data_IF_734550830906
#
_entry.id   IF_734550830906
#
_cell.length_a   1.000
_cell.length_b   1.000
_cell.length_c   1.000
_cell.angle_alpha   90.00
_cell.angle_beta   90.00
_cell.angle_gamma   90.00
#
_symmetry.space_group_name_H-M   'P 1'
#
loop_
_entity.id
_entity.type
_entity.pdbx_description
1 polymer ?
#
# COMPACT_ATOMS: atom_id res chain seq x y z
N UNK A 1 18.81 -3.45 -20.36
CA UNK A 1 18.76 -4.41 -19.09
C UNK A 1 18.01 -3.18 -18.34
N UNK A 2 16.73 -3.76 -17.80
CA UNK A 2 16.15 -2.47 -16.82
C UNK A 2 16.45 -2.10 -15.86
N UNK A 3 17.35 -0.68 -15.73
CA UNK A 3 18.01 -0.37 -14.32
C UNK A 3 16.74 -0.05 -13.24
N UNK A 4 16.91 -1.00 -11.99
CA UNK A 4 15.57 -0.89 -11.02
C UNK A 4 15.84 0.64 -10.42
N UNK A 5 14.74 1.22 -10.08
CA UNK A 5 14.65 2.59 -9.62
C UNK A 5 15.72 2.85 -7.93
N UNK A 6 16.01 3.80 -8.37
CA UNK A 6 16.92 4.21 -6.56
C UNK A 6 15.57 4.45 -5.72
N UNK A 7 16.26 3.60 -4.66
CA UNK A 7 14.86 3.97 -3.14
C UNK A 7 14.94 4.90 -3.00
N UNK A 8 14.51 5.87 -2.78
CA UNK A 8 13.94 7.18 -2.34
C UNK A 8 13.24 7.41 -0.93
N UNK A 9 13.65 7.71 0.50
CA UNK A 9 12.48 7.54 1.37
C UNK A 9 11.65 8.47 0.57
N UNK A 10 11.74 10.20 0.34
CA UNK A 10 10.78 11.17 -0.26
C UNK A 10 9.83 10.23 -1.19
N UNK A 11 10.01 9.40 -2.02
CA UNK A 11 9.12 9.00 -2.82
C UNK A 11 8.28 7.91 -1.84
N UNK A 12 8.59 7.12 -0.65
CA UNK A 12 7.43 6.59 0.27
C UNK A 12 6.52 7.41 0.74
N UNK A 13 6.99 8.46 0.93
CA UNK A 13 5.93 9.52 1.73
C UNK A 13 4.82 9.86 0.57
N UNK A 14 3.64 9.78 0.83
CA UNK A 14 2.83 10.06 0.11
C UNK A 14 2.37 11.66 0.08
N UNK A 15 2.50 12.01 -1.59
CA UNK A 15 2.08 13.65 -1.75
C UNK A 15 0.47 13.87 -1.21
N UNK A 16 0.51 14.57 -0.83
CA UNK A 16 -1.34 15.27 -0.76
C UNK A 16 -1.47 16.23 -1.94
N UNK A 17 -1.32 16.58 -2.62
CA UNK A 17 -1.65 17.12 -4.33
C UNK A 17 -0.59 16.62 -5.33
N UNK A 18 -0.66 16.85 -6.62
CA UNK A 18 0.27 17.56 -7.43
C UNK A 18 -0.15 18.73 -8.06
N UNK A 19 0.93 19.67 -8.00
CA UNK A 19 0.88 21.10 -8.22
C UNK A 19 1.42 21.26 -9.74
N UNK A 20 0.79 22.28 -10.50
CA UNK A 20 1.55 21.73 -11.47
C UNK A 20 1.70 24.02 -11.97
N UNK A 21 3.09 23.93 -12.22
CA UNK A 21 3.64 25.01 -12.18
C UNK A 21 3.84 25.84 -13.84
N UNK A 22 3.77 27.35 -14.24
CA UNK A 22 4.10 27.52 -15.49
C UNK A 22 6.03 27.86 -15.17
N UNK A 23 6.19 28.03 -16.38
CA UNK A 23 7.97 28.23 -16.56
C UNK A 23 8.05 29.77 -15.63
N UNK A 24 7.15 30.68 -15.01
CA UNK A 24 7.99 31.30 -14.37
C UNK A 24 7.29 31.01 -12.78
N UNK A 25 7.67 29.64 -12.33
CA UNK A 25 7.34 29.32 -11.18
C UNK A 25 5.96 29.36 -10.45
N UNK A 26 4.95 30.15 -11.42
CA UNK A 26 3.22 30.65 -10.81
C UNK A 26 2.42 29.48 -11.06
N UNK A 27 1.75 28.98 -9.83
CA UNK A 27 0.42 27.69 -9.55
C UNK A 27 -0.21 28.33 -10.80
N UNK A 28 -0.08 27.16 -11.86
CA UNK A 28 -1.46 27.23 -12.91
C UNK A 28 -2.69 26.36 -12.65
N UNK A 29 -2.41 25.06 -11.82
CA UNK A 29 -3.57 24.45 -11.04
C UNK A 29 -2.82 23.53 -9.98
N UNK A 30 -3.63 23.36 -9.21
CA UNK A 30 -3.57 22.39 -8.11
C UNK A 30 -4.68 21.44 -8.53
N UNK A 31 -4.11 19.88 -8.97
CA UNK A 31 -4.66 18.75 -9.30
C UNK A 31 -4.72 18.06 -8.30
N UNK A 32 -5.17 18.81 -7.02
CA UNK A 32 -5.28 18.05 -5.74
C UNK A 32 -6.71 17.02 -5.68
N UNK A 33 -6.96 16.20 -6.86
CA UNK A 33 -7.54 15.15 -7.26
C UNK A 33 -7.77 13.94 -6.32
N UNK A 34 -6.63 13.91 -5.39
CA UNK A 34 -6.01 12.92 -4.36
C UNK A 34 -6.66 13.73 -3.13
N UNK A 35 -7.76 12.91 -2.88
CA UNK A 35 -7.90 13.24 -1.35
C UNK A 35 -6.99 12.60 -1.01
N UNK A 36 -6.41 13.33 0.13
CA UNK A 36 -5.14 12.33 0.55
C UNK A 36 -4.84 13.22 2.20
N UNK A 37 -5.22 12.10 3.85
CA UNK A 37 -5.07 13.19 4.76
C UNK A 37 -3.82 11.76 5.04
N UNK A 38 -2.88 12.09 5.17
CA UNK A 38 -1.82 11.31 5.99
C UNK A 38 -1.68 11.19 7.48
N UNK A 39 -1.57 9.71 8.11
CA UNK A 39 -1.70 10.01 9.67
C UNK A 39 0.26 9.73 9.51
N UNK A 40 0.56 9.55 11.31
CA UNK A 40 1.66 9.34 11.84
C UNK A 40 1.65 7.99 12.29
N UNK A 41 2.42 7.39 12.52
CA UNK A 41 2.65 6.06 13.24
C UNK A 41 1.56 5.98 14.33
N UNK A 42 1.20 7.21 15.04
CA UNK A 42 1.11 6.85 16.46
C UNK A 42 -0.80 7.48 16.29
N UNK A 43 -0.99 7.59 15.13
CA UNK A 43 -2.68 7.36 15.06
C UNK A 43 -3.20 6.53 14.10
N UNK A 44 -2.65 5.22 14.01
CA UNK A 44 -2.96 4.11 13.24
C UNK A 44 -3.35 2.78 14.65
N UNK A 45 -4.63 2.65 14.57
CA UNK A 45 -5.05 1.78 15.49
C UNK A 45 -3.93 0.35 15.40
N UNK A 46 -3.86 -0.13 16.75
CA UNK A 46 -3.13 -1.34 16.96
C UNK A 46 -3.77 -2.48 16.10
N UNK A 47 -5.16 -2.00 16.31
CA UNK A 47 -6.43 -3.32 15.84
C UNK A 47 -6.38 -3.74 13.96
N UNK A 48 -6.25 -1.86 13.46
CA UNK A 48 -6.25 -1.57 11.82
C UNK A 48 -4.67 -2.55 11.51
N UNK A 49 -3.64 -2.51 12.16
CA UNK A 49 -2.20 -2.91 11.78
C UNK A 49 -2.73 -4.42 12.12
N UNK A 50 -3.17 -5.17 13.37
CA UNK A 50 -3.84 -6.90 13.25
C UNK A 50 -4.31 -6.75 12.43
N UNK A 51 -5.60 -6.28 11.54
CA UNK A 51 -6.26 -6.81 10.75
C UNK A 51 -5.25 -6.56 9.28
N UNK A 52 -4.47 -5.48 8.72
CA UNK A 52 -3.90 -5.30 7.75
C UNK A 52 -2.74 -6.51 7.38
N UNK A 53 -2.39 -6.68 8.61
CA UNK A 53 -1.10 -7.92 8.69
C UNK A 53 -1.96 -9.35 8.50
N UNK A 54 -3.15 -9.32 8.92
CA UNK A 54 -4.00 -11.09 9.00
C UNK A 54 -4.27 -10.98 8.08
N UNK A 55 -4.81 -10.26 6.92
CA UNK A 55 -5.05 -10.05 5.51
C UNK A 55 -4.07 -10.36 4.43
N UNK A 56 -3.35 -9.46 4.79
CA UNK A 56 -2.22 -9.19 3.34
C UNK A 56 -1.08 -9.83 3.63
N UNK A 57 -0.38 -10.01 5.09
CA UNK A 57 1.13 -10.64 5.43
C UNK A 57 1.56 -11.47 6.38
N UNK A 58 0.64 -12.12 6.89
CA UNK A 58 0.39 -12.52 8.07
C UNK A 58 1.83 -13.10 8.67
N UNK A 59 2.78 -12.70 8.23
CA UNK A 59 4.60 -13.14 8.70
C UNK A 59 5.33 -11.97 8.62
N UNK A 60 4.13 -11.00 8.37
CA UNK A 60 5.05 -9.84 8.43
C UNK A 60 6.01 -9.09 9.21
N UNK A 61 6.04 -9.47 10.40
CA UNK A 61 7.32 -9.24 11.32
C UNK A 61 8.45 -10.03 11.77
N UNK A 62 7.86 -11.55 10.84
CA UNK A 62 8.77 -12.84 10.95
C UNK A 62 9.91 -12.46 9.41
N UNK A 63 9.72 -11.83 8.53
CA UNK A 63 10.46 -11.55 7.18
C UNK A 63 11.33 -10.25 6.82
N UNK A 64 12.08 -10.55 6.11
CA UNK A 64 12.60 -9.30 5.59
C UNK A 64 12.56 -8.23 3.99
N UNK A 65 11.50 -8.29 3.74
CA UNK A 65 11.11 -7.67 2.41
C UNK A 65 10.80 -8.74 2.08
N UNK A 66 10.72 -10.03 1.96
CA UNK A 66 10.45 -10.96 1.09
C UNK A 66 9.91 -12.47 1.89
N UNK A 67 8.89 -13.03 2.20
CA UNK A 67 8.83 -14.36 2.44
C UNK A 67 8.97 -15.18 1.88
N UNK A 68 9.72 -16.06 1.89
CA UNK A 68 10.19 -17.46 1.08
C UNK A 68 8.96 -18.41 1.17
N UNK A 69 9.04 -18.45 2.66
CA UNK A 69 7.91 -19.71 3.28
C UNK A 69 6.66 -19.41 2.39
N UNK A 70 6.02 -18.42 2.49
CA UNK A 70 4.71 -17.81 1.48
C UNK A 70 4.86 -18.24 0.65
N UNK A 71 5.78 -17.54 -0.28
CA UNK A 71 6.23 -17.83 -1.91
C UNK A 71 6.17 -18.89 -2.35
N UNK A 72 6.59 -20.19 -1.88
CA UNK A 72 6.78 -21.56 -1.69
C UNK A 72 5.03 -22.04 -1.60
N UNK A 73 4.76 -21.74 -0.41
CA UNK A 73 3.03 -22.64 -0.15
C UNK A 73 2.13 -21.69 -0.97
N UNK A 74 1.96 -20.59 -1.54
CA UNK A 74 1.39 -20.00 -2.86
C UNK A 74 1.83 -20.81 -4.00
N UNK A 75 3.21 -21.26 -4.77
CA UNK A 75 3.03 -21.79 -5.47
C UNK A 75 2.56 -23.56 -5.63
N UNK A 76 2.81 -24.20 -4.39
CA UNK A 76 2.08 -25.16 -4.56
C UNK A 76 0.51 -25.38 -4.25
N UNK A 77 -0.12 -23.76 -3.51
CA UNK A 77 -1.41 -23.69 -3.46
C UNK A 77 -1.74 -23.65 -5.32
N UNK A 78 -1.20 -22.99 -5.94
CA UNK A 78 -1.74 -22.43 -7.68
C UNK A 78 -1.64 -23.47 -8.36
N UNK A 79 -0.55 -24.23 -8.49
CA UNK A 79 -0.58 -25.54 -8.95
C UNK A 79 -1.61 -26.56 -8.45
N UNK A 80 -2.54 -26.52 -7.39
CA UNK A 80 -3.76 -27.20 -7.46
C UNK A 80 -4.91 -26.70 -7.84
N UNK A 81 -4.40 -25.58 -8.69
CA UNK A 81 -6.34 -24.60 -8.91
C UNK A 81 -6.17 -23.47 -8.15
N UNK A 82 -5.11 -23.16 -7.00
CA UNK A 82 -5.41 -22.05 -6.05
C UNK A 82 -4.78 -20.77 -7.04
N UNK A 83 -5.81 -19.46 -6.06
CA UNK A 83 -5.18 -18.38 -6.74
C UNK A 83 -4.51 -17.02 -5.41
N UNK A 84 -3.51 -17.55 -4.93
CA UNK A 84 -3.19 -17.11 -3.72
C UNK A 84 -2.03 -16.33 -4.14
N UNK A 85 -2.11 -15.10 -3.30
CA UNK A 85 -1.03 -13.62 -3.36
C UNK A 85 0.34 -14.58 -2.64
N UNK A 86 1.65 -14.42 -3.64
CA UNK A 86 2.66 -14.55 -2.16
C UNK A 86 3.44 -13.10 -2.14
N UNK A 87 2.63 -11.99 -2.32
CA UNK A 87 3.47 -10.70 -1.95
C UNK A 87 3.45 -10.64 -0.73
N UNK A 88 4.34 -9.92 0.02
CA UNK A 88 4.61 -9.34 0.83
C UNK A 88 3.69 -8.05 0.93
N UNK A 89 3.66 -7.35 2.27
CA UNK A 89 2.96 -5.85 2.35
C UNK A 89 4.28 -5.20 1.83
N UNK A 90 5.34 -5.13 2.04
CA UNK A 90 6.28 -4.48 1.73
C UNK A 90 6.85 -4.16 0.20
N UNK A 91 6.63 -5.66 -0.61
CA UNK A 91 6.49 -5.38 -1.46
C UNK A 91 5.48 -4.77 -2.11
N UNK A 92 4.51 -4.76 -1.81
CA UNK A 92 3.18 -3.79 -2.48
C UNK A 92 3.55 -2.38 -2.14
N UNK A 93 3.97 -1.89 -1.11
CA UNK A 93 4.47 -0.71 -0.94
C UNK A 93 5.28 -0.33 -1.75
N UNK A 94 6.33 -0.92 -2.62
CA UNK A 94 6.91 -0.56 -3.51
C UNK A 94 6.31 -0.62 -4.93
N UNK A 95 5.63 -1.56 -4.81
CA UNK A 95 4.77 -1.62 -6.48
C UNK A 95 3.82 -0.24 -6.66
N UNK A 96 3.44 0.43 -4.88
CA UNK A 96 2.25 1.47 -4.94
C UNK A 96 3.38 2.60 -5.75
N UNK A 97 4.77 2.51 -5.03
CA UNK A 97 5.56 3.66 -4.93
C UNK A 97 6.31 4.09 -6.07
N UNK A 98 6.70 2.60 -6.74
CA UNK A 98 7.80 2.65 -8.04
C UNK A 98 7.00 2.11 -9.57
N UNK A 99 6.17 1.10 -9.24
CA UNK A 99 5.46 0.82 -10.36
C UNK A 99 3.97 0.93 -11.01
N UNK A 100 3.18 0.91 -12.14
CA UNK A 100 2.59 1.30 -13.19
C UNK A 100 1.81 -0.09 -12.02
N UNK A 101 0.50 -0.01 -11.82
CA UNK A 101 -0.68 -1.05 -11.31
C UNK A 101 -1.18 -1.52 -12.55
N UNK A 102 -0.67 -0.92 -13.87
CA UNK A 102 -1.25 -2.05 -15.40
C UNK A 102 -1.01 -2.82 -15.38
N UNK A 103 -1.61 -3.83 -15.60
CA UNK A 103 -1.93 -5.85 -15.85
C UNK A 103 -0.75 -5.78 -17.43
N UNK A 104 -0.61 -4.76 -18.20
CA UNK A 104 0.46 -4.99 -19.15
C UNK A 104 1.75 -4.71 -18.14
N UNK A 105 2.22 -4.69 -17.78
CA UNK A 105 3.37 -3.88 -16.66
C UNK A 105 3.97 -5.28 -15.99
N UNK A 106 3.17 -6.25 -16.04
CA UNK A 106 3.41 -7.90 -14.72
C UNK A 106 4.17 -8.64 -15.33
N UNK A 107 5.50 -8.20 -15.35
CA UNK A 107 6.69 -9.11 -15.87
C UNK A 107 7.26 -9.55 -14.84
N UNK A 108 7.86 -10.77 -14.75
CA UNK A 108 8.82 -11.34 -13.94
C UNK A 108 10.26 -10.83 -13.95
N UNK A 109 10.64 -10.32 -14.37
CA UNK A 109 11.49 -8.73 -14.18
C UNK A 109 11.56 -7.77 -13.35
N UNK A 110 10.23 -7.40 -13.38
CA UNK A 110 9.30 -6.36 -12.29
C UNK A 110 9.05 -6.67 -11.13
N UNK A 111 9.01 -8.13 -11.31
CA UNK A 111 8.50 -8.87 -9.97
C UNK A 111 9.53 -9.04 -8.98
N UNK A 112 10.93 -9.44 -9.79
CA UNK A 112 12.35 -10.02 -9.14
C UNK A 112 12.41 -8.60 -8.91
N UNK A 113 12.60 -7.43 -9.51
CA UNK A 113 12.87 -5.96 -9.10
C UNK A 113 12.06 -5.17 -7.99
N UNK A 114 10.79 -5.85 -7.57
CA UNK A 114 10.02 -5.50 -6.04
C UNK A 114 10.36 -6.05 -5.45
N UNK A 115 11.12 -7.52 -5.13
CA UNK A 115 11.79 -8.13 -4.10
C UNK A 115 13.17 -7.88 -3.84
N UNK A 116 13.53 -7.30 -4.80
CA UNK A 116 15.06 -6.81 -4.56
C UNK A 116 14.99 -5.04 -3.24
N UNK A 117 13.93 -4.66 -4.17
CA UNK A 117 13.58 -3.31 -3.77
C UNK A 117 12.79 -3.17 -1.93
N UNK A 118 11.99 -4.24 -1.85
CA UNK A 118 11.76 -4.73 -0.68
C UNK A 118 12.43 -4.92 0.52
N UNK A 119 13.97 -6.14 0.08
CA UNK A 119 15.01 -5.93 1.20
C UNK A 119 15.42 -4.84 1.20
N UNK A 120 15.78 -4.31 0.27
CA UNK A 120 16.78 -2.74 0.43
C UNK A 120 15.77 -1.97 1.18
N UNK A 121 14.27 -1.73 1.37
CA UNK A 121 14.02 -1.04 2.35
C UNK A 121 13.50 -1.48 3.52
N UNK A 122 13.42 -2.96 3.81
CA UNK A 122 13.50 -3.38 5.32
C UNK A 122 14.75 -3.01 5.79
N UNK A 123 16.12 -2.90 4.84
CA UNK A 123 16.81 -2.36 5.80
C UNK A 123 17.11 -1.57 6.18
N UNK A 124 16.34 -0.08 5.93
CA UNK A 124 17.15 1.54 5.59
C UNK A 124 15.05 1.59 6.99
N UNK A 125 14.16 0.96 6.79
CA UNK A 125 12.75 1.42 7.50
C UNK A 125 12.53 0.20 8.80
N UNK A 126 12.12 0.65 9.36
CA UNK A 126 11.37 -0.21 10.19
C UNK A 126 9.54 -0.97 10.04
N UNK A 127 9.71 -1.86 10.32
CA UNK A 127 8.43 -2.36 10.05
C UNK A 127 7.09 -1.56 10.63
N UNK A 128 7.30 -0.47 11.28
CA UNK A 128 6.12 0.28 11.90
C UNK A 128 6.38 1.35 10.76
N UNK A 129 7.42 1.82 10.12
CA UNK A 129 7.48 3.27 9.10
C UNK A 129 6.53 2.75 7.32
N UNK A 130 7.12 1.27 7.47
CA UNK A 130 6.73 0.56 6.26
C UNK A 130 5.00 0.06 6.37
N UNK A 131 4.74 0.36 7.39
CA UNK A 131 3.24 0.29 7.58
C UNK A 131 2.75 1.45 7.66
N UNK A 132 3.26 2.54 8.02
CA UNK A 132 2.82 3.58 7.82
C UNK A 132 2.83 4.46 6.83
N UNK A 133 3.43 4.23 5.83
CA UNK A 133 3.57 4.23 4.37
C UNK A 133 2.70 3.66 3.55
N UNK A 134 2.32 2.23 3.71
CA UNK A 134 1.66 1.36 3.31
C UNK A 134 0.25 1.74 3.52
N UNK A 135 -0.38 2.51 4.97
CA UNK A 135 -2.00 3.25 5.07
C UNK A 135 -1.92 4.75 4.97
N UNK A 136 -0.79 5.35 3.75
CA UNK A 136 -1.10 6.24 3.97
C UNK A 136 -1.60 6.16 2.09
N UNK A 137 -0.82 5.14 1.50
CA UNK A 137 -0.67 4.79 -0.41
C UNK A 137 -1.38 4.52 -0.77
N UNK A 138 -2.32 3.28 0.25
CA UNK A 138 -2.98 2.43 -0.73
C UNK A 138 -3.89 3.16 -0.78
N UNK A 139 -4.52 2.30 -2.50
CA UNK A 139 -6.31 2.82 -3.07
C UNK A 139 -6.83 2.47 -2.20
N UNK A 140 -8.13 2.78 -1.98
CA UNK A 140 -8.74 2.58 -1.14
C UNK A 140 -10.48 3.03 -1.76
N UNK A 141 -10.66 2.72 -3.32
CA UNK A 141 -11.69 3.55 -3.90
C UNK A 141 -12.83 4.50 -3.93
N UNK A 142 -13.37 4.19 -5.07
CA UNK A 142 -13.93 6.45 -4.96
C UNK A 142 -12.86 7.76 -5.12
N UNK A 143 -11.74 7.19 -5.56
CA UNK A 143 -10.51 8.27 -5.78
C UNK A 143 -9.83 8.55 -4.32
N UNK A 144 -10.20 8.00 -3.11
CA UNK A 144 -9.22 7.62 -1.95
C UNK A 144 -8.22 7.08 -1.73
N UNK A 145 -7.49 7.72 -1.47
CA UNK A 145 -5.74 7.46 -1.31
C UNK A 145 -5.47 7.25 0.52
N UNK A 146 -5.04 6.15 0.63
CA UNK A 146 -4.56 6.09 2.07
C UNK A 146 -6.02 5.69 2.95
N UNK A 147 -5.43 5.23 3.97
CA UNK A 147 -7.01 4.80 4.77
C UNK A 147 -7.59 5.86 5.87
N UNK A 148 -6.65 6.64 6.31
CA UNK A 148 -7.03 7.81 7.06
C UNK A 148 -8.09 9.04 6.33
N UNK A 149 -7.84 8.84 4.87
CA UNK A 149 -9.06 9.22 3.69
C UNK A 149 -10.11 8.63 3.89
N UNK A 150 -9.78 7.28 3.55
CA UNK A 150 -11.22 5.90 3.67
C UNK A 150 -12.11 6.18 4.45
N UNK A 151 -11.25 6.62 5.51
CA UNK A 151 -12.17 6.47 6.91
C UNK A 151 -12.99 7.71 6.89
N UNK A 152 -12.41 9.41 6.76
CA UNK A 152 -13.28 10.27 6.85
C UNK A 152 -14.41 10.15 5.71
N UNK A 153 -14.22 9.61 4.49
CA UNK A 153 -14.97 9.62 3.28
C UNK A 153 -16.25 8.65 3.34
N UNK A 154 -16.00 7.65 4.28
CA UNK A 154 -17.16 6.78 4.05
C UNK A 154 -17.66 6.80 5.80
N UNK A 155 -16.80 6.68 6.57
CA UNK A 155 -17.95 7.04 8.12
C UNK A 155 -17.47 8.40 8.68
N UNK A 156 -16.87 9.22 8.28
CA UNK A 156 -16.95 10.43 8.60
C UNK A 156 -16.34 10.98 10.11
N UNK A 157 -15.07 9.70 10.29
CA UNK A 157 -14.31 9.78 11.40
C UNK A 157 -13.04 9.36 11.13
N UNK A 158 -12.20 9.85 12.41
CA UNK A 158 -10.23 9.17 12.43
C UNK A 158 -10.70 8.03 12.32
N UNK A 159 -9.08 7.64 11.86
CA UNK A 159 -8.97 6.10 11.95
C UNK A 159 -9.42 5.53 13.69
N UNK A 160 -8.61 6.34 14.61
CA UNK A 160 -8.92 6.10 16.02
C UNK A 160 -9.83 5.96 16.33
N UNK A 161 -11.24 7.01 15.94
CA UNK A 161 -12.45 6.17 15.99
C UNK A 161 -13.07 5.34 15.55
N UNK A 162 -12.66 4.84 14.92
CA UNK A 162 -13.37 3.52 14.04
C UNK A 162 -13.76 2.42 14.63
N UNK A 163 -14.61 1.79 14.92
CA UNK A 163 -14.66 0.13 15.52
C UNK A 163 -14.13 -0.86 14.90
N UNK A 164 -13.63 -1.73 15.44
CA UNK A 164 -13.36 -3.07 15.04
C UNK A 164 -13.39 -3.68 13.48
N UNK A 165 -15.04 -3.99 13.38
CA UNK A 165 -15.89 -4.08 11.88
C UNK A 165 -15.28 -3.29 11.04
N UNK A 166 -15.14 -1.98 11.23
CA UNK A 166 -14.95 -1.09 10.10
C UNK A 166 -13.34 -0.69 9.86
N UNK A 167 -12.18 -0.99 10.95
CA UNK A 167 -11.15 -1.25 10.68
C UNK A 167 -10.80 -2.42 9.94
N UNK A 168 -11.45 -3.61 10.46
CA UNK A 168 -11.40 -5.09 9.30
C UNK A 168 -11.59 -4.66 7.90
N UNK A 169 -12.45 -3.97 7.94
CA UNK A 169 -13.44 -3.83 6.57
C UNK A 169 -12.47 -2.84 5.79
N UNK A 170 -11.99 -1.69 6.06
CA UNK A 170 -10.81 -1.08 5.39
C UNK A 170 -9.49 -1.90 5.29
N UNK A 171 -9.30 -2.63 6.42
CA UNK A 171 -8.17 -3.51 5.84
C UNK A 171 -8.56 -4.56 5.01
N UNK A 172 -9.31 -4.66 4.19
CA UNK A 172 -10.07 -5.72 3.51
C UNK A 172 -9.79 -4.92 2.07
N UNK A 173 -10.53 -4.00 1.98
CA UNK A 173 -10.53 -3.22 0.67
C UNK A 173 -9.64 -2.76 -0.30
N UNK A 174 -7.86 -2.95 0.16
CA UNK A 174 -6.71 -3.16 -0.53
C UNK A 174 -7.18 -4.28 -2.10
N UNK A 175 -7.59 -5.56 -1.78
CA UNK A 175 -7.66 -6.83 -2.06
C UNK A 175 -8.53 -6.60 -3.38
N UNK A 176 -10.15 -5.89 -3.18
CA UNK A 176 -11.26 -5.86 -3.85
C UNK A 176 -11.81 -4.60 -3.57
N UNK A 177 -11.20 -3.23 -3.85
CA UNK A 177 -11.66 -1.91 -3.57
C UNK A 177 -13.10 -1.99 -4.37
N UNK A 178 -13.59 -2.13 -5.24
CA UNK A 178 -15.13 -2.22 -5.73
C UNK A 178 -15.81 -3.19 -5.02
N UNK A 179 -15.48 -4.49 -4.83
CA UNK A 179 -16.35 -5.37 -3.66
C UNK A 179 -16.81 -5.08 -2.44
N UNK A 180 -15.61 -4.41 -1.90
CA UNK A 180 -15.84 -3.61 -0.32
C UNK A 180 -15.91 -2.04 0.09
N UNK A 181 -16.52 -1.76 -1.56
CA UNK A 181 -17.14 -0.51 -1.46
C UNK A 181 -17.91 -0.23 -0.66
N UNK A 182 -18.74 0.81 0.64
CA UNK A 182 -19.83 1.08 1.16
C UNK A 182 -20.73 1.43 0.83
N UNK A 183 -20.19 1.94 -0.58
CA UNK A 183 -21.52 2.82 -1.09
C UNK A 183 -22.28 1.87 -2.30
N UNK A 184 -21.56 0.64 -2.67
CA UNK A 184 -21.83 -0.32 -3.54
C UNK A 184 -23.03 -1.19 -3.07
#
# INVERSE_FOLDING_TARGET
AMKAPTLSEKDLVATTSSKIYDNQNNLIADLGAEKRINVTANEIPTDLVNAIVAIEDHRFFNHRGVDIIRIGGSFLHNLRGGNQGGSTLTQQLIKLTYFSTSAADRTLSRKIQEAWLATQLEKKATKQEILTYYVNKVFMANGNYGMQTAAKSYYGKDLKDLSLPQLALLAGMPQAPNQYDPYS
#
